data_IF_950764205557
#
_entry.id   IF_950764205557
#
_cell.length_a   1.000
_cell.length_b   1.000
_cell.length_c   1.000
_cell.angle_alpha   90.00
_cell.angle_beta   90.00
_cell.angle_gamma   90.00
#
_symmetry.space_group_name_H-M   'P 1'
#
loop_
_entity.id
_entity.type
_entity.pdbx_description
1 polymer ?
#
# COMPACT_ATOMS: atom_id res chain seq x y z
N UNK A 1 10.90 8.09 -18.63
CA UNK A 1 11.93 7.55 -18.05
C UNK A 1 11.58 5.88 -18.36
N UNK A 2 11.71 5.33 -19.41
CA UNK A 2 11.21 4.10 -20.17
C UNK A 2 12.13 2.86 -19.30
N UNK A 3 11.10 2.44 -18.25
CA UNK A 3 11.74 1.22 -17.30
C UNK A 3 12.09 0.55 -18.11
N UNK A 4 13.10 -0.05 -18.22
CA UNK A 4 13.68 -1.09 -19.13
C UNK A 4 13.28 -2.34 -17.95
N UNK A 5 12.62 -3.06 -18.96
CA UNK A 5 11.52 -4.22 -18.21
C UNK A 5 12.60 -5.64 -18.14
N UNK A 6 12.94 -5.75 -16.71
CA UNK A 6 14.06 -6.82 -16.45
C UNK A 6 13.12 -7.84 -16.79
N UNK A 7 13.84 -9.07 -17.31
CA UNK A 7 12.93 -10.54 -17.00
C UNK A 7 13.10 -11.15 -16.06
N UNK A 8 11.99 -11.75 -15.47
CA UNK A 8 12.36 -12.46 -14.01
C UNK A 8 13.16 -13.55 -14.02
N UNK A 9 13.57 -13.79 -13.03
CA UNK A 9 15.17 -14.90 -12.96
C UNK A 9 13.80 -15.89 -11.62
N UNK A 10 14.91 -17.08 -11.99
CA UNK A 10 13.57 -17.94 -11.06
C UNK A 10 14.39 -17.45 -9.42
N UNK A 11 13.62 -17.47 -8.33
CA UNK A 11 13.79 -17.27 -6.87
C UNK A 11 13.41 -15.46 -6.84
N UNK A 12 12.95 -14.89 -7.83
CA UNK A 12 12.48 -13.45 -7.90
C UNK A 12 10.86 -13.13 -7.34
N UNK A 13 10.94 -12.68 -6.26
CA UNK A 13 9.54 -12.47 -5.54
C UNK A 13 8.84 -10.81 -6.76
N UNK A 14 7.94 -10.70 -7.09
CA UNK A 14 7.42 -9.68 -8.15
C UNK A 14 6.31 -9.02 -7.14
N UNK A 15 6.66 -7.59 -7.09
CA UNK A 15 5.23 -7.02 -5.82
C UNK A 15 4.27 -6.64 -6.92
N UNK A 16 3.06 -6.82 -6.60
CA UNK A 16 2.02 -6.14 -7.36
C UNK A 16 1.57 -4.97 -6.31
N UNK A 17 1.17 -4.04 -6.62
CA UNK A 17 -0.07 -3.14 -6.05
C UNK A 17 -0.81 -2.21 -7.06
N UNK A 18 -2.34 -2.78 -6.53
CA UNK A 18 -3.09 -2.12 -7.71
C UNK A 18 -4.68 -1.93 -6.98
N UNK A 19 -5.19 -1.03 -7.92
CA UNK A 19 -6.54 -0.77 -7.45
C UNK A 19 -7.59 -1.95 -8.44
N UNK A 20 -9.24 -1.70 -8.24
CA UNK A 20 -9.80 -2.55 -9.15
C UNK A 20 -10.11 -1.89 -10.27
N UNK A 21 -9.90 -0.47 -10.42
CA UNK A 21 -9.65 -0.28 -12.10
C UNK A 21 -8.78 -1.20 -13.15
N UNK A 22 -7.90 -1.60 -12.25
CA UNK A 22 -6.26 -2.01 -12.94
C UNK A 22 -6.53 -4.02 -13.02
N UNK A 23 -7.40 -4.29 -12.51
CA UNK A 23 -7.76 -5.62 -12.25
C UNK A 23 -7.99 -6.63 -13.56
N UNK A 24 -8.01 -5.95 -14.65
CA UNK A 24 -8.62 -7.11 -15.82
C UNK A 24 -6.71 -6.82 -16.51
N UNK A 25 -6.20 -6.13 -16.50
CA UNK A 25 -4.82 -5.64 -16.73
C UNK A 25 -4.11 -6.75 -15.94
N UNK A 26 -3.68 -6.55 -14.97
CA UNK A 26 -3.24 -7.29 -14.14
C UNK A 26 -3.57 -8.60 -13.64
N UNK A 27 -4.89 -9.53 -14.71
CA UNK A 27 -5.67 -10.58 -14.86
C UNK A 27 -4.07 -10.98 -15.65
N UNK A 28 -4.57 -10.31 -16.56
CA UNK A 28 -3.84 -10.82 -17.92
C UNK A 28 -1.89 -11.41 -17.52
N UNK A 29 -1.85 -9.89 -16.90
CA UNK A 29 0.01 -9.75 -16.76
C UNK A 29 0.46 -10.86 -15.65
N UNK A 30 -0.65 -11.40 -14.68
CA UNK A 30 -0.30 -12.66 -13.75
C UNK A 30 -0.37 -13.71 -14.73
N UNK A 31 -1.69 -13.94 -15.29
CA UNK A 31 -1.83 -14.99 -16.41
C UNK A 31 -0.66 -15.40 -16.91
N UNK A 32 -0.23 -14.77 -18.03
CA UNK A 32 1.60 -14.46 -18.52
C UNK A 32 2.99 -14.63 -17.78
N UNK A 33 3.15 -14.27 -16.39
CA UNK A 33 3.87 -14.56 -15.53
C UNK A 33 3.83 -16.29 -15.48
N UNK A 34 2.62 -16.64 -15.14
CA UNK A 34 2.00 -17.87 -14.65
C UNK A 34 2.77 -18.87 -15.85
N UNK A 35 2.45 -18.56 -17.08
CA UNK A 35 2.51 -19.35 -18.47
C UNK A 35 4.09 -19.08 -18.63
N UNK A 36 4.54 -18.39 -18.61
CA UNK A 36 6.16 -18.10 -18.69
C UNK A 36 6.79 -18.91 -17.69
N UNK A 37 6.89 -18.50 -15.98
CA UNK A 37 7.93 -19.04 -15.06
C UNK A 37 7.56 -19.84 -14.20
N UNK A 38 5.96 -19.95 -14.24
CA UNK A 38 4.98 -21.11 -13.24
C UNK A 38 5.45 -20.73 -12.12
N UNK A 39 5.83 -21.43 -11.05
CA UNK A 39 6.63 -21.59 -9.92
C UNK A 39 7.78 -20.95 -9.48
N UNK A 40 8.37 -20.53 -10.90
CA UNK A 40 10.03 -20.22 -10.62
C UNK A 40 10.13 -19.02 -10.09
N UNK A 41 8.80 -18.52 -9.73
CA UNK A 41 9.08 -16.94 -9.50
C UNK A 41 8.08 -16.88 -8.52
N UNK A 42 7.74 -15.64 -7.37
CA UNK A 42 6.99 -15.26 -6.41
C UNK A 42 6.05 -14.21 -6.80
N UNK A 43 4.97 -14.48 -7.01
CA UNK A 43 3.95 -13.68 -6.97
C UNK A 43 3.52 -12.96 -6.20
N UNK A 44 3.43 -11.59 -5.16
CA UNK A 44 2.83 -11.31 -4.31
C UNK A 44 1.65 -10.29 -4.83
N UNK A 45 0.56 -9.43 -3.72
CA UNK A 45 -0.22 -8.71 -4.00
C UNK A 45 -0.53 -7.95 -2.51
N UNK A 46 -0.59 -6.80 -3.03
CA UNK A 46 -0.81 -5.56 -2.04
C UNK A 46 -1.92 -4.59 -2.38
N UNK A 47 -2.09 -3.38 -1.66
CA UNK A 47 -2.98 -2.47 -1.75
C UNK A 47 -4.19 -2.80 -1.68
N UNK A 48 -5.21 -1.81 -2.29
CA UNK A 48 -6.76 -1.12 -2.38
C UNK A 48 -7.61 -2.64 -2.96
N UNK A 49 -7.05 -2.93 -3.94
CA UNK A 49 -8.08 -4.66 -4.31
C UNK A 49 -8.07 -5.52 -3.67
N UNK A 50 -6.37 -5.98 -3.60
CA UNK A 50 -6.33 -7.01 -2.41
C UNK A 50 -6.71 -7.05 -1.08
N UNK A 51 -6.51 -5.82 -0.53
CA UNK A 51 -6.96 -5.70 0.97
C UNK A 51 -8.51 -5.75 0.78
N UNK A 52 -9.41 -5.58 -0.48
CA UNK A 52 -10.51 -5.67 -0.16
C UNK A 52 -11.49 -6.90 -0.88
N UNK A 53 -10.23 -7.59 -1.66
CA UNK A 53 -10.52 -9.40 -1.94
C UNK A 53 -9.69 -9.85 -2.05
N UNK A 54 -8.82 -10.24 -1.06
CA UNK A 54 -7.63 -11.48 -1.05
C UNK A 54 -7.86 -12.79 -1.39
N UNK A 55 -8.43 -13.61 -1.07
CA UNK A 55 -9.02 -14.83 -1.78
C UNK A 55 -9.29 -14.66 -3.27
N UNK A 56 -9.88 -13.24 -3.95
CA UNK A 56 -10.09 -13.10 -5.60
C UNK A 56 -8.62 -12.72 -6.09
N UNK A 57 -7.82 -12.19 -5.48
CA UNK A 57 -6.41 -12.14 -5.50
C UNK A 57 -5.00 -13.41 -5.80
N UNK A 58 -5.51 -14.04 -4.70
CA UNK A 58 -5.44 -15.67 -4.84
C UNK A 58 -5.88 -16.45 -6.33
N UNK A 59 -6.72 -16.41 -5.97
CA UNK A 59 -7.37 -17.25 -7.42
C UNK A 59 -7.01 -16.14 -8.73
N UNK A 60 -6.36 -15.36 -8.49
CA UNK A 60 -5.91 -14.59 -9.83
C UNK A 60 -4.68 -15.58 -10.22
N UNK A 61 -3.88 -16.03 -9.21
CA UNK A 61 -3.06 -16.69 -9.45
C UNK A 61 -1.61 -15.73 -8.59
N UNK A 62 -1.63 -15.10 -7.56
CA UNK A 62 -0.80 -14.55 -6.44
C UNK A 62 -0.48 -15.45 -5.49
N UNK A 63 0.65 -16.04 -5.14
CA UNK A 63 1.38 -16.72 -3.60
C UNK A 63 1.06 -16.24 -2.44
N UNK A 64 1.04 -14.95 -2.41
CA UNK A 64 0.99 -14.07 -1.09
C UNK A 64 -0.05 -12.78 -1.32
N UNK A 65 -0.83 -12.61 -0.35
CA UNK A 65 -1.45 -11.17 -0.70
C UNK A 65 -1.72 -10.92 1.09
N UNK A 66 -0.61 -9.31 0.62
CA UNK A 66 -0.77 -8.13 1.81
C UNK A 66 -1.80 -7.54 1.68
N UNK A 67 -2.80 -7.29 3.13
CA UNK A 67 -4.09 -7.03 3.78
C UNK A 67 -3.57 -5.48 4.23
N UNK A 68 -4.08 -4.28 4.20
CA UNK A 68 -3.84 -3.51 5.06
C UNK A 68 -2.45 -3.00 4.77
N UNK A 69 -2.51 -1.73 5.84
CA UNK A 69 -0.29 -0.97 5.73
C UNK A 69 0.38 -2.36 6.52
N UNK A 70 1.45 -2.98 5.39
CA UNK A 70 2.23 -4.05 5.59
C UNK A 70 3.38 -3.54 5.36
N UNK A 71 4.05 -2.55 6.07
CA UNK A 71 5.47 -2.16 5.67
C UNK A 71 5.98 -2.87 6.75
N UNK A 72 5.69 -3.57 8.28
CA UNK A 72 6.48 -4.29 9.19
C UNK A 72 6.06 -5.95 8.48
N UNK A 73 5.31 -6.08 8.05
CA UNK A 73 5.05 -7.73 7.27
C UNK A 73 5.81 -7.81 6.12
N UNK A 74 5.51 -6.90 4.92
CA UNK A 74 6.88 -7.06 4.11
C UNK A 74 8.24 -7.39 4.45
N UNK A 75 8.64 -6.22 5.45
CA UNK A 75 10.09 -6.58 5.84
C UNK A 75 10.13 -8.25 6.41
N UNK A 76 9.31 -8.52 7.51
CA UNK A 76 9.46 -10.01 8.16
C UNK A 76 9.20 -11.07 6.72
N UNK A 77 8.39 -10.83 5.90
CA UNK A 77 8.30 -11.85 4.86
C UNK A 77 9.45 -11.53 4.40
N UNK A 78 10.08 -10.37 3.97
CA UNK A 78 11.89 -10.93 2.94
C UNK A 78 12.64 -11.53 4.07
N UNK A 79 12.81 -11.41 5.43
CA UNK A 79 13.79 -11.86 6.21
C UNK A 79 13.39 -13.46 6.01
N UNK A 80 12.18 -14.00 5.15
CA UNK A 80 12.01 -15.75 6.16
C UNK A 80 10.99 -15.81 7.10
N UNK A 81 10.47 -14.62 8.32
CA UNK A 81 10.36 -14.96 8.97
C UNK A 81 8.43 -15.34 9.25
N UNK A 82 7.52 -15.04 7.92
CA UNK A 82 6.15 -15.08 7.75
C UNK A 82 6.62 -16.85 7.63
N UNK A 83 5.35 -17.30 7.67
CA UNK A 83 5.56 -19.09 7.32
C UNK A 83 5.27 -19.00 6.10
N UNK A 84 5.75 -19.93 5.18
CA UNK A 84 5.09 -20.68 4.04
C UNK A 84 3.47 -20.65 3.70
N UNK A 85 2.78 -21.13 4.78
CA UNK A 85 1.57 -21.45 4.42
C UNK A 85 0.69 -20.69 4.47
N UNK A 86 1.48 -19.10 5.44
CA UNK A 86 0.33 -18.24 5.32
C UNK A 86 0.28 -17.51 3.94
N UNK A 87 -1.17 -17.54 3.43
CA UNK A 87 -1.22 -16.86 2.05
C UNK A 87 -1.47 -15.77 2.09
N UNK A 88 -2.52 -15.22 3.13
CA UNK A 88 -2.87 -13.80 3.67
C UNK A 88 -1.74 -13.15 4.77
N UNK A 89 -1.55 -11.97 4.65
CA UNK A 89 -0.46 -11.48 5.69
C UNK A 89 -1.62 -10.34 5.83
N UNK A 90 -2.38 -9.91 7.14
CA UNK A 90 -3.04 -8.57 7.81
C UNK A 90 -2.02 -7.87 8.27
N UNK A 91 -1.62 -6.76 7.90
CA UNK A 91 -0.12 -5.43 8.54
C UNK A 91 -1.40 -4.76 9.25
N UNK A 92 -0.78 -4.27 10.26
CA UNK A 92 -0.96 -3.29 11.18
C UNK A 92 -0.33 -2.10 11.36
N UNK A 93 0.31 -1.94 10.42
CA UNK A 93 1.30 -0.09 10.49
C UNK A 93 0.59 0.66 10.29
N UNK A 94 -0.04 0.98 11.39
CA UNK A 94 -0.97 2.29 11.37
C UNK A 94 -0.30 3.74 11.61
N UNK A 95 0.73 3.54 12.10
CA UNK A 95 1.08 4.53 12.55
C UNK A 95 2.31 5.11 11.49
N UNK A 96 2.28 5.77 10.43
CA UNK A 96 2.64 6.47 9.36
C UNK A 96 4.09 7.55 9.77
N UNK A 97 4.19 7.57 10.99
CA UNK A 97 5.17 8.35 10.79
C UNK A 97 6.34 7.83 11.04
N UNK A 98 6.29 6.28 11.56
CA UNK A 98 7.32 5.46 11.63
C UNK A 98 8.09 5.06 10.13
N UNK A 99 7.41 5.59 9.39
CA UNK A 99 7.62 5.61 7.71
C UNK A 99 8.40 6.48 6.99
N UNK A 100 9.06 5.98 6.43
CA UNK A 100 9.39 7.46 5.43
C UNK A 100 8.18 7.53 4.25
N UNK A 101 8.34 9.46 3.84
CA UNK A 101 7.50 9.37 2.91
C UNK A 101 7.73 8.66 1.77
N UNK A 102 8.74 8.66 1.17
CA UNK A 102 8.98 7.90 0.15
C UNK A 102 10.54 8.01 0.09
N UNK A 103 11.08 6.86 -0.53
CA UNK A 103 12.77 6.47 -0.88
C UNK A 103 13.44 7.97 -1.74
N UNK A 104 14.32 8.29 -1.84
CA UNK A 104 15.28 9.39 -2.15
C UNK A 104 15.69 9.52 -3.43
N UNK A 105 15.88 7.80 -3.68
CA UNK A 105 15.88 7.28 -5.17
C UNK A 105 15.03 7.05 -5.85
N UNK A 106 13.76 7.56 -5.75
CA UNK A 106 12.72 7.56 -6.17
C UNK A 106 11.85 8.53 -7.19
N UNK A 107 11.40 8.84 -8.06
CA UNK A 107 10.96 10.24 -8.07
C UNK A 107 9.99 10.47 -7.63
N UNK A 108 9.59 12.15 -7.15
CA UNK A 108 9.03 12.97 -6.42
C UNK A 108 7.63 12.11 -6.04
N UNK A 109 7.15 11.93 -4.93
CA UNK A 109 5.83 11.12 -4.86
C UNK A 109 4.57 12.13 -5.30
N UNK A 110 4.07 11.55 -5.81
CA UNK A 110 2.49 12.14 -6.57
C UNK A 110 1.63 12.82 -5.06
N UNK A 111 1.65 12.17 -4.16
CA UNK A 111 0.86 12.93 -2.96
C UNK A 111 1.81 12.25 -1.93
N UNK A 112 1.44 12.98 -0.84
CA UNK A 112 1.88 12.42 0.58
C UNK A 112 0.89 11.95 1.49
N UNK A 113 1.15 11.15 1.85
CA UNK A 113 -0.13 10.02 3.14
C UNK A 113 0.50 11.33 4.26
N UNK A 114 -0.45 12.21 4.56
CA UNK A 114 -0.67 12.92 5.85
C UNK A 114 -1.73 12.12 6.91
N UNK A 115 -2.40 11.66 6.69
CA UNK A 115 -3.39 10.59 7.55
C UNK A 115 -3.45 9.16 6.72
N UNK A 116 -3.54 8.10 8.38
CA UNK A 116 -4.05 7.05 8.01
C UNK A 116 -5.26 6.95 8.88
N UNK A 117 -6.29 5.57 8.51
CA UNK A 117 -7.68 5.32 9.00
C UNK A 117 -8.27 6.63 9.42
N UNK A 118 -9.54 6.02 9.39
CA UNK A 118 -11.14 7.40 9.44
C UNK A 118 -11.77 6.22 10.20
N UNK A 119 -12.58 7.66 11.24
CA UNK A 119 -13.39 7.16 12.64
C UNK A 119 -15.08 6.99 11.93
N UNK A 120 -15.43 6.93 10.69
CA UNK A 120 -16.84 7.31 10.27
C UNK A 120 -17.15 6.01 10.11
N UNK A 121 -16.40 4.76 8.97
CA UNK A 121 -16.92 4.22 9.08
C UNK A 121 -18.02 3.25 8.00
N UNK A 122 -18.55 4.42 7.02
CA UNK A 122 -19.15 4.62 5.76
C UNK A 122 -19.25 3.56 5.13
N UNK A 123 -20.17 3.10 5.33
CA UNK A 123 -20.98 1.45 4.70
C UNK A 123 -20.33 1.19 2.90
N UNK A 124 -20.24 2.74 2.36
CA UNK A 124 -19.61 2.40 0.93
C UNK A 124 -18.00 2.36 1.22
N UNK A 125 -16.97 2.62 2.03
CA UNK A 125 -15.83 2.90 1.82
C UNK A 125 -15.14 1.58 3.05
N UNK A 126 -14.00 1.89 2.06
CA UNK A 126 -13.15 0.23 2.27
C UNK A 126 -11.78 0.86 3.74
N UNK A 127 -11.51 2.02 3.82
CA UNK A 127 -11.12 2.87 4.75
C UNK A 127 -11.02 2.41 6.09
N UNK A 128 -12.06 2.22 6.72
CA UNK A 128 -12.19 2.43 8.13
C UNK A 128 -11.70 0.66 8.56
N UNK A 129 -12.09 -0.01 7.50
CA UNK A 129 -11.73 -1.86 7.60
C UNK A 129 -10.55 -1.98 7.45
N UNK A 130 -9.45 -1.14 6.43
CA UNK A 130 -8.32 -1.81 6.14
C UNK A 130 -7.36 -0.89 7.06
N UNK A 131 -7.47 0.50 7.24
CA UNK A 131 -6.78 1.57 7.90
C UNK A 131 -7.09 1.49 9.59
N UNK A 132 -8.22 1.03 9.43
CA UNK A 132 -8.74 1.14 11.24
C UNK A 132 -9.77 2.62 11.45
N UNK A 133 -10.30 2.21 12.70
CA UNK A 133 -11.29 3.44 13.30
C UNK A 133 -10.42 5.18 13.70
N UNK A 134 -9.43 4.37 14.33
CA UNK A 134 -8.44 5.34 14.89
C UNK A 134 -7.62 6.25 13.73
N UNK A 135 -7.50 7.68 13.58
CA UNK A 135 -6.77 8.07 12.98
C UNK A 135 -5.34 8.36 13.15
N UNK A 136 -4.23 8.22 12.51
CA UNK A 136 -2.86 8.45 12.53
C UNK A 136 -2.55 10.02 11.92
N UNK A 137 -1.93 10.50 12.23
CA UNK A 137 -1.47 11.70 11.51
C UNK A 137 -0.19 11.62 11.63
N UNK A 138 0.56 12.48 10.59
CA UNK A 138 1.95 12.79 10.41
C UNK A 138 2.45 13.89 10.50
N UNK A 139 3.62 14.25 11.38
CA UNK A 139 3.68 15.23 11.94
C UNK A 139 3.42 16.49 10.83
N UNK A 140 3.54 17.86 10.86
CA UNK A 140 3.57 19.13 10.14
C UNK A 140 5.10 18.88 9.70
N UNK A 141 5.88 18.76 10.38
CA UNK A 141 7.60 18.94 10.89
C UNK A 141 8.13 17.84 9.67
N UNK A 142 8.01 16.42 9.87
CA UNK A 142 8.16 15.58 8.67
C UNK A 142 7.63 15.61 7.36
N UNK A 143 6.45 16.18 7.62
CA UNK A 143 6.43 17.06 6.03
C UNK A 143 6.94 18.06 5.35
N UNK A 144 7.43 18.70 6.25
CA UNK A 144 8.05 19.98 5.75
C UNK A 144 9.81 19.34 5.38
N UNK A 145 10.02 19.18 6.20
CA UNK A 145 11.80 18.30 6.05
C UNK A 145 11.28 17.90 5.05
N UNK A 146 10.51 16.61 4.55
CA UNK A 146 10.66 16.03 3.32
C UNK A 146 10.65 16.99 2.20
N UNK A 147 9.54 17.76 2.05
CA UNK A 147 9.33 18.71 1.50
C UNK A 147 10.69 19.75 0.89
N UNK A 148 11.36 19.95 2.02
CA UNK A 148 12.33 21.02 1.50
C UNK A 148 13.52 20.42 1.29
N UNK A 149 14.11 19.05 1.62
CA UNK A 149 14.67 18.16 1.47
C UNK A 149 14.63 17.91 -0.03
N UNK A 150 13.56 17.65 -0.50
CA UNK A 150 13.57 17.19 -1.98
C UNK A 150 13.32 18.33 -3.11
N UNK A 151 12.91 19.40 -2.51
CA UNK A 151 12.83 20.83 -3.48
C UNK A 151 11.92 20.78 -3.63
N UNK A 152 10.47 20.34 -3.16
CA UNK A 152 9.07 20.46 -4.03
C UNK A 152 8.54 21.33 -4.35
N UNK A 153 7.92 21.72 -4.92
CA UNK A 153 7.19 23.21 -5.74
C UNK A 153 5.86 22.92 -5.23
N UNK A 154 5.17 21.55 -6.36
CA UNK A 154 3.58 21.32 -5.68
C UNK A 154 3.73 20.71 -4.66
N UNK A 155 2.61 20.22 -4.02
CA UNK A 155 2.63 19.40 -2.72
C UNK A 155 1.24 18.87 -3.15
N UNK A 156 0.77 17.51 -2.72
CA UNK A 156 -0.33 17.35 -2.93
C UNK A 156 -0.96 16.47 -1.89
N UNK A 157 -1.65 16.41 -0.84
CA UNK A 157 -1.84 16.09 0.31
C UNK A 157 -2.69 14.47 0.03
N UNK A 158 -2.33 13.20 0.62
CA UNK A 158 -3.18 11.98 0.52
C UNK A 158 -3.74 12.02 2.27
N UNK A 159 -5.30 12.25 2.41
CA UNK A 159 -6.02 11.99 4.02
C UNK A 159 -7.24 10.98 3.24
N UNK A 160 -7.61 9.93 4.02
CA UNK A 160 -8.83 9.41 3.51
C UNK A 160 -10.03 10.40 4.00
N UNK A 161 -9.83 11.29 4.93
CA UNK A 161 -10.71 12.41 5.38
C UNK A 161 -10.27 13.75 5.66
N UNK A 162 -10.12 14.78 4.65
CA UNK A 162 -9.09 15.57 4.58
C UNK A 162 -10.06 16.73 5.56
N UNK A 163 -11.18 16.73 5.66
CA UNK A 163 -12.09 17.74 6.26
C UNK A 163 -11.85 17.17 7.68
N UNK A 164 -11.51 16.33 8.22
CA UNK A 164 -11.36 15.90 9.69
C UNK A 164 -10.06 15.62 9.72
N UNK A 165 -9.02 16.46 9.56
CA UNK A 165 -7.95 16.66 9.86
C UNK A 165 -7.45 17.34 11.45
N UNK A 166 -6.83 16.59 12.00
CA UNK A 166 -7.05 17.52 13.37
C UNK A 166 -7.93 17.48 14.06
N UNK A 167 -8.79 16.93 13.95
CA UNK A 167 -10.68 16.71 14.44
C UNK A 167 -10.47 15.86 15.34
N UNK A 168 -11.03 16.37 16.88
CA UNK A 168 -11.06 15.60 17.94
C UNK A 168 -12.35 14.73 18.02
N UNK A 169 -13.46 15.81 17.19
CA UNK A 169 -14.72 14.75 17.42
C UNK A 169 -15.20 14.76 16.00
N UNK A 170 -15.35 13.31 16.16
CA UNK A 170 -16.84 13.05 14.84
C UNK A 170 -17.55 13.82 14.73
N UNK A 171 -17.50 14.61 13.21
CA UNK A 171 -18.59 15.57 12.76
C UNK A 171 -18.35 16.87 13.29
N UNK A 172 -16.96 17.38 13.80
CA UNK A 172 -16.75 18.74 14.10
C UNK A 172 -15.18 18.89 13.35
N UNK A 173 -15.07 20.21 12.68
CA UNK A 173 -14.20 20.43 12.07
C UNK A 173 -12.99 21.38 13.18
N UNK A 174 -12.12 20.77 12.96
CA UNK A 174 -10.79 22.07 13.76
C UNK A 174 -10.75 22.84 13.22
N UNK A 175 -11.69 24.46 13.41
CA UNK A 175 -11.46 25.63 12.78
C UNK A 175 -11.02 26.59 14.33
#
# INVERSE_FOLDING_TARGET
MSSERVDPSPGDVICYSFRTSELEIIREEVRAMREAYGDKIVLIAGGPHPSGDPYGALKLGFDKVFTGPCEEEMASFLRGEIPDDEEIITGRSFDISKYPISSDHLPLPRGIEISRGCPYGCRFCQVSYVFGFKVYHRSPESVIEFVSRRGMKIVRFVAPNSLAYMAEKRGEPNL
#
